data_IF_571019713596
#
_entry.id   IF_571019713596
#
_cell.length_a   1.000
_cell.length_b   1.000
_cell.length_c   1.000
_cell.angle_alpha   90.00
_cell.angle_beta   90.00
_cell.angle_gamma   90.00
#
_symmetry.space_group_name_H-M   'P 1'
#
loop_
_entity.id
_entity.type
_entity.pdbx_description
1 polymer ?
#
# COMPACT_ATOMS: atom_id res chain seq x y z
N UNK A 1 -21.22 8.96 -14.60
CA UNK A 1 -21.71 7.70 -14.30
C UNK A 1 -21.02 6.75 -15.67
N UNK A 2 -20.65 5.12 -15.06
CA UNK A 2 -20.08 4.30 -15.98
C UNK A 2 -21.00 3.70 -16.97
N UNK A 3 -20.47 3.48 -18.20
CA UNK A 3 -21.84 3.08 -18.72
C UNK A 3 -22.59 1.60 -18.52
N UNK A 4 -23.68 1.57 -18.64
CA UNK A 4 -24.17 0.20 -18.45
C UNK A 4 -24.11 -0.97 -19.22
N UNK A 5 -23.42 -2.01 -19.02
CA UNK A 5 -22.96 -3.08 -19.96
C UNK A 5 -24.33 -4.76 -19.32
N UNK A 6 -24.36 -5.25 -20.32
CA UNK A 6 -25.16 -6.60 -20.11
C UNK A 6 -24.16 -7.46 -20.16
N UNK A 7 -23.84 -8.33 -18.85
CA UNK A 7 -22.87 -9.33 -18.62
C UNK A 7 -23.48 -10.56 -18.32
N UNK A 8 -24.91 -11.01 -19.48
CA UNK A 8 -25.07 -12.06 -19.41
C UNK A 8 -25.87 -12.92 -18.34
N UNK A 9 -26.59 -13.96 -18.00
CA UNK A 9 -27.17 -14.86 -17.46
C UNK A 9 -26.34 -14.60 -16.06
N UNK A 10 -26.99 -14.54 -14.55
CA UNK A 10 -26.66 -14.45 -13.47
C UNK A 10 -27.62 -15.35 -12.33
N UNK A 11 -27.02 -15.52 -11.39
CA UNK A 11 -27.82 -16.44 -10.38
C UNK A 11 -28.21 -15.72 -9.21
N UNK A 12 -28.80 -15.35 -8.62
CA UNK A 12 -29.44 -15.33 -6.92
C UNK A 12 -30.30 -16.46 -6.71
N UNK A 13 -29.87 -17.17 -5.35
CA UNK A 13 -30.63 -18.55 -4.81
C UNK A 13 -30.42 -19.35 -6.28
N UNK A 14 -31.55 -19.98 -6.71
CA UNK A 14 -32.24 -21.02 -7.36
C UNK A 14 -32.52 -19.98 -8.52
N UNK A 15 -32.51 -18.55 -8.75
CA UNK A 15 -33.48 -18.15 -9.76
C UNK A 15 -32.01 -17.12 -10.68
N UNK A 16 -32.36 -17.31 -12.13
CA UNK A 16 -31.64 -16.94 -12.92
C UNK A 16 -31.83 -15.87 -13.51
N UNK A 17 -31.61 -14.46 -13.63
CA UNK A 17 -31.58 -12.80 -14.27
C UNK A 17 -30.44 -12.82 -15.43
N UNK A 18 -30.86 -12.11 -15.90
CA UNK A 18 -30.12 -10.77 -16.91
C UNK A 18 -29.36 -9.99 -15.87
N UNK A 19 -27.84 -10.50 -15.83
CA UNK A 19 -26.80 -9.56 -14.78
C UNK A 19 -26.72 -8.25 -15.97
N UNK A 20 -26.95 -7.09 -14.65
CA UNK A 20 -25.94 -5.59 -15.33
C UNK A 20 -25.16 -5.57 -14.82
N UNK A 21 -23.98 -4.41 -14.89
CA UNK A 21 -22.68 -4.17 -14.54
C UNK A 21 -23.14 -2.54 -15.16
N UNK A 22 -22.45 -1.82 -14.31
CA UNK A 22 -22.42 -0.35 -14.37
C UNK A 22 -23.61 0.50 -14.16
N UNK A 23 -23.31 1.66 -14.30
CA UNK A 23 -24.77 2.64 -13.58
C UNK A 23 -24.16 3.44 -12.58
N UNK A 24 -24.04 2.23 -11.17
CA UNK A 24 -23.85 2.14 -9.49
C UNK A 24 -22.38 2.82 -9.67
N UNK A 25 -21.14 1.77 -10.50
CA UNK A 25 -20.01 1.51 -10.38
C UNK A 25 -19.40 0.52 -11.03
N UNK A 26 -17.83 0.88 -11.27
CA UNK A 26 -17.66 -0.87 -11.44
C UNK A 26 -18.10 -1.68 -10.63
N UNK A 27 -17.95 -2.90 -11.48
CA UNK A 27 -18.17 -4.23 -10.91
C UNK A 27 -18.81 -4.16 -9.81
N UNK A 28 -20.02 -3.59 -9.93
CA UNK A 28 -21.20 -3.37 -8.95
C UNK A 28 -22.26 -4.04 -10.39
N UNK A 29 -23.19 -5.08 -9.56
CA UNK A 29 -24.23 -5.45 -9.90
C UNK A 29 -25.52 -5.04 -9.54
N UNK A 30 -26.22 -5.00 -10.95
CA UNK A 30 -27.78 -4.39 -11.09
C UNK A 30 -28.64 -5.49 -11.65
N UNK A 31 -30.37 -5.54 -11.59
CA UNK A 31 -31.00 -5.95 -11.58
C UNK A 31 -32.26 -5.19 -12.26
N UNK A 32 -33.04 -5.64 -13.25
CA UNK A 32 -34.05 -5.06 -13.68
C UNK A 32 -35.57 -5.16 -12.83
N UNK A 33 -36.47 -4.32 -12.68
CA UNK A 33 -37.56 -4.78 -12.16
C UNK A 33 -38.20 -5.48 -12.85
N UNK A 34 -37.97 -6.02 -14.34
CA UNK A 34 -38.84 -7.37 -14.79
C UNK A 34 -38.22 -8.41 -13.96
N UNK A 35 -37.06 -8.46 -13.75
CA UNK A 35 -36.02 -9.55 -13.55
C UNK A 35 -36.75 -9.77 -12.31
N UNK A 36 -36.89 -8.87 -11.44
CA UNK A 36 -37.08 -8.85 -10.08
C UNK A 36 -38.33 -9.35 -9.67
N UNK A 37 -39.67 -9.19 -10.74
CA UNK A 37 -41.04 -9.23 -10.56
C UNK A 37 -41.22 -10.48 -11.18
N UNK A 38 -40.56 -11.20 -11.92
CA UNK A 38 -40.34 -12.69 -12.24
C UNK A 38 -39.54 -13.99 -10.97
N UNK A 39 -39.05 -13.14 -10.32
CA UNK A 39 -38.35 -13.69 -9.12
C UNK A 39 -39.49 -14.12 -7.86
N UNK A 40 -40.14 -12.86 -8.00
CA UNK A 40 -41.04 -12.62 -7.23
C UNK A 40 -42.62 -13.25 -7.71
N UNK A 41 -43.09 -13.74 -8.57
CA UNK A 41 -43.96 -14.20 -9.13
C UNK A 41 -45.04 -13.22 -8.97
N UNK A 42 -44.37 -12.20 -9.26
CA UNK A 42 -45.14 -10.78 -9.06
C UNK A 42 -45.48 -10.00 -10.83
N UNK A 43 -46.59 -9.12 -11.31
CA UNK A 43 -46.58 -8.21 -12.30
C UNK A 43 -45.38 -7.13 -12.02
N UNK A 44 -44.52 -6.71 -12.62
CA UNK A 44 -43.80 -5.35 -13.34
C UNK A 44 -44.23 -4.10 -12.73
N UNK A 45 -45.97 -3.85 -12.98
CA UNK A 45 -46.75 -2.83 -12.29
C UNK A 45 -46.88 -2.87 -11.46
N UNK A 46 -46.82 -3.84 -10.48
CA UNK A 46 -46.90 -3.99 -8.73
C UNK A 46 -45.60 -3.97 -8.10
N UNK A 47 -44.43 -4.39 -8.58
CA UNK A 47 -43.44 -4.24 -7.90
C UNK A 47 -42.86 -2.37 -8.18
N UNK A 48 -43.33 -1.96 -9.34
CA UNK A 48 -43.34 -0.35 -10.18
C UNK A 48 -44.00 0.42 -8.89
N UNK A 49 -45.12 0.05 -8.52
CA UNK A 49 -46.14 0.57 -7.35
C UNK A 49 -45.33 0.81 -6.47
N UNK A 50 -45.08 -0.50 -5.44
CA UNK A 50 -44.43 -0.43 -4.42
C UNK A 50 -42.74 0.48 -4.17
N UNK A 51 -42.20 0.63 -5.58
CA UNK A 51 -40.93 1.22 -5.75
C UNK A 51 -41.47 2.59 -5.60
N UNK A 52 -42.32 3.28 -6.46
CA UNK A 52 -43.14 4.61 -6.53
C UNK A 52 -43.62 5.19 -5.38
N UNK A 53 -44.15 4.25 -4.57
CA UNK A 53 -44.67 4.82 -3.19
C UNK A 53 -43.99 4.78 -2.15
N UNK A 54 -42.37 4.11 -2.13
CA UNK A 54 -41.58 4.03 -1.55
C UNK A 54 -40.08 4.64 -2.07
N UNK A 55 -40.47 5.72 -3.01
CA UNK A 55 -39.49 6.06 -3.95
C UNK A 55 -38.37 6.96 -3.18
N UNK A 56 -38.75 7.98 -2.26
CA UNK A 56 -37.73 8.53 -0.95
C UNK A 56 -36.79 7.36 -0.16
N UNK A 57 -36.73 5.93 -0.02
CA UNK A 57 -36.48 5.18 0.42
C UNK A 57 -35.09 4.94 -0.32
N UNK A 58 -35.19 5.24 -1.71
CA UNK A 58 -34.22 4.63 -2.64
C UNK A 58 -33.33 6.12 -3.08
N UNK A 59 -31.88 6.21 -3.03
CA UNK A 59 -30.96 6.98 -3.58
C UNK A 59 -30.84 6.49 -4.60
N UNK A 60 -30.81 8.08 -5.56
CA UNK A 60 -30.67 7.97 -7.27
C UNK A 60 -29.19 7.77 -7.09
N UNK A 61 -29.38 6.68 -8.18
CA UNK A 61 -27.48 6.37 -8.69
C UNK A 61 -26.76 5.53 -7.64
N UNK A 62 -27.82 4.98 -6.36
CA UNK A 62 -26.90 4.31 -5.87
C UNK A 62 -27.87 3.41 -5.42
N UNK A 63 -28.89 3.01 -5.28
CA UNK A 63 -30.02 2.00 -5.09
C UNK A 63 -30.98 2.08 -6.24
N UNK A 64 -31.01 3.00 -7.33
CA UNK A 64 -32.02 2.47 -8.43
C UNK A 64 -31.70 3.80 -9.28
N UNK A 65 -32.35 3.27 -10.05
CA UNK A 65 -32.24 4.27 -11.52
C UNK A 65 -33.16 3.78 -12.64
N UNK A 66 -33.87 5.05 -13.26
CA UNK A 66 -34.82 4.76 -14.20
C UNK A 66 -33.90 5.10 -15.67
N UNK A 67 -34.10 3.42 -16.47
CA UNK A 67 -33.26 3.59 -17.75
C UNK A 67 -33.96 4.13 -18.60
N UNK A 68 -35.09 5.12 -18.79
CA UNK A 68 -35.33 5.58 -19.18
C UNK A 68 -35.31 7.27 -19.59
N UNK A 69 -35.13 6.82 -18.04
CA UNK A 69 -34.89 8.50 -18.14
C UNK A 69 -33.34 9.13 -18.15
N UNK A 70 -32.71 7.92 -18.23
CA UNK A 70 -31.22 7.91 -18.31
C UNK A 70 -30.85 7.92 -20.51
N UNK A 71 -31.67 6.74 -20.67
CA UNK A 71 -31.51 6.75 -22.07
C UNK A 71 -32.04 8.34 -22.65
N UNK A 72 -33.11 8.77 -22.74
CA UNK A 72 -33.46 10.28 -23.19
C UNK A 72 -32.30 10.88 -22.59
N UNK A 73 -31.64 11.37 -22.05
CA UNK A 73 -31.26 12.17 -20.78
C UNK A 73 -29.61 12.30 -22.02
N UNK A 74 -28.91 10.76 -22.26
CA UNK A 74 -27.38 10.45 -22.58
C UNK A 74 -27.72 10.18 -24.11
N UNK A 75 -27.50 10.70 -24.93
CA UNK A 75 -27.61 10.45 -26.71
C UNK A 75 -26.37 9.72 -26.86
N UNK A 76 -25.38 9.06 -25.66
CA UNK A 76 -23.91 8.60 -25.83
C UNK A 76 -24.27 7.08 -25.38
N UNK A 77 -25.43 6.71 -25.00
CA UNK A 77 -25.39 5.42 -24.63
C UNK A 77 -25.93 4.23 -25.74
N UNK A 78 -24.55 3.80 -25.78
CA UNK A 78 -24.28 3.04 -26.69
C UNK A 78 -25.18 1.35 -26.58
N UNK A 79 -25.62 1.28 -25.73
CA UNK A 79 -26.87 -0.19 -25.37
C UNK A 79 -27.95 0.57 -25.59
N UNK A 80 -28.92 -0.50 -26.24
CA UNK A 80 -29.85 -0.25 -26.23
C UNK A 80 -31.35 -0.95 -25.16
N UNK A 81 -31.97 -0.38 -24.79
CA UNK A 81 -32.83 -0.53 -24.10
C UNK A 81 -33.21 -2.14 -24.12
N UNK A 82 -33.60 -2.70 -25.16
CA UNK A 82 -33.30 -3.83 -26.07
C UNK A 82 -32.52 -4.63 -25.68
N UNK A 83 -31.04 -4.42 -25.33
CA UNK A 83 -30.17 -5.36 -25.05
C UNK A 83 -30.48 -5.71 -23.53
N UNK A 84 -31.01 -5.21 -23.09
CA UNK A 84 -31.29 -5.38 -21.55
C UNK A 84 -32.65 -5.89 -21.50
N UNK A 85 -33.32 -6.93 -22.70
CA UNK A 85 -34.46 -7.29 -22.57
C UNK A 85 -36.08 -7.20 -22.69
N UNK A 86 -35.83 -5.37 -22.97
CA UNK A 86 -37.45 -5.16 -22.97
C UNK A 86 -37.57 -4.71 -24.84
N UNK A 87 -38.83 -5.25 -24.79
CA UNK A 87 -39.27 -5.28 -25.93
C UNK A 87 -39.42 -3.68 -26.36
N UNK A 88 -39.97 -3.04 -27.40
CA UNK A 88 -40.13 -2.10 -27.76
C UNK A 88 -41.75 -1.20 -27.59
N UNK A 89 -42.42 -2.39 -27.29
CA UNK A 89 -43.54 -2.32 -26.83
C UNK A 89 -43.43 -1.71 -25.06
N UNK A 90 -42.93 -2.49 -24.39
CA UNK A 90 -42.50 -2.07 -22.69
C UNK A 90 -41.83 -0.90 -22.78
N UNK A 91 -40.78 -0.43 -23.71
CA UNK A 91 -40.27 0.55 -23.17
C UNK A 91 -41.45 1.89 -23.77
N UNK A 92 -42.15 1.60 -24.63
CA UNK A 92 -43.08 2.96 -25.34
C UNK A 92 -44.17 2.86 -24.11
N UNK A 93 -44.91 1.58 -23.14
CA UNK A 93 -46.08 2.24 -22.66
C UNK A 93 -45.26 2.08 -20.96
N UNK A 94 -44.31 1.56 -20.63
CA UNK A 94 -44.05 1.82 -19.02
C UNK A 94 -43.69 3.48 -18.80
N UNK A 95 -44.03 4.02 -17.68
CA UNK A 95 -43.66 5.18 -17.46
C UNK A 95 -42.57 4.91 -16.91
N UNK A 96 -42.00 4.08 -16.04
CA UNK A 96 -40.46 3.82 -16.02
C UNK A 96 -40.10 2.69 -16.41
N UNK A 97 -38.57 2.41 -16.34
CA UNK A 97 -37.75 1.23 -16.38
C UNK A 97 -36.45 1.30 -15.20
N UNK A 98 -37.38 0.73 -13.96
CA UNK A 98 -36.31 0.82 -12.97
C UNK A 98 -35.24 -0.34 -12.84
N UNK A 99 -34.11 -0.47 -12.45
CA UNK A 99 -33.13 -0.95 -12.65
C UNK A 99 -32.71 -0.79 -11.32
N UNK A 100 -32.13 -1.96 -10.43
CA UNK A 100 -31.52 -1.58 -8.72
C UNK A 100 -30.42 -1.88 -9.12
N UNK A 101 -29.51 -1.34 -7.82
CA UNK A 101 -28.27 -1.75 -7.08
C UNK A 101 -29.03 -3.34 -6.20
N UNK A 102 -27.34 -4.13 -6.18
CA UNK A 102 -27.44 -4.95 -5.35
C UNK A 102 -28.15 -4.15 -3.63
N UNK A 103 -28.27 -2.65 -3.13
CA UNK A 103 -28.45 -2.76 -2.05
C UNK A 103 -29.88 -1.61 -2.20
N UNK A 104 -30.35 -1.74 -3.60
CA UNK A 104 -31.90 -1.30 -4.16
C UNK A 104 -32.37 -2.30 -3.92
N UNK A 105 -32.20 -3.59 -4.44
CA UNK A 105 -32.91 -4.76 -4.18
C UNK A 105 -33.07 -5.14 -2.73
N UNK A 106 -31.93 -5.31 -1.91
CA UNK A 106 -32.24 -5.15 -0.40
C UNK A 106 -33.31 -4.59 0.61
N UNK A 107 -33.16 -3.72 -0.32
CA UNK A 107 -34.48 -2.70 0.47
C UNK A 107 -35.73 -2.94 -0.23
N UNK A 108 -36.05 -3.24 -1.81
CA UNK A 108 -37.20 -3.56 -2.15
C UNK A 108 -37.67 -4.99 -1.40
N UNK A 109 -36.89 -5.93 -1.25
CA UNK A 109 -37.12 -7.04 -0.14
C UNK A 109 -38.12 -6.93 0.73
N UNK A 110 -37.40 -5.53 1.62
CA UNK A 110 -38.26 -5.20 2.92
C UNK A 110 -39.52 -4.62 2.61
N UNK A 111 -39.83 -4.17 1.47
CA UNK A 111 -41.44 -3.41 1.03
C UNK A 111 -42.01 -4.76 0.37
N UNK A 112 -41.55 -5.92 -0.76
CA UNK A 112 -42.31 -6.90 -0.84
C UNK A 112 -42.82 -7.88 -0.24
N UNK A 113 -42.05 -7.83 1.16
CA UNK A 113 -42.93 -8.94 2.55
C UNK A 113 -43.43 -10.13 2.14
N UNK A 114 -42.52 -10.68 0.89
CA UNK A 114 -43.66 -12.26 0.17
C UNK A 114 -42.29 -13.31 0.56
N UNK A 115 -42.72 -14.42 0.64
CA UNK A 115 -41.81 -15.93 1.30
C UNK A 115 -40.75 -15.86 0.58
N UNK A 116 -40.82 -15.69 -0.73
CA UNK A 116 -39.66 -15.24 -1.75
C UNK A 116 -38.17 -14.04 -0.98
N UNK A 117 -38.80 -13.03 -0.73
CA UNK A 117 -37.94 -11.97 -0.07
C UNK A 117 -37.84 -12.52 1.41
N UNK A 118 -38.22 -12.63 1.84
CA UNK A 118 -37.84 -13.51 3.06
C UNK A 118 -36.50 -14.59 3.16
N UNK A 119 -36.47 -15.41 2.18
CA UNK A 119 -35.79 -16.69 1.57
C UNK A 119 -34.53 -15.86 1.24
N UNK A 120 -34.58 -14.89 0.09
CA UNK A 120 -33.19 -14.29 -0.05
C UNK A 120 -32.73 -12.67 1.01
N UNK A 121 -33.52 -12.47 2.02
CA UNK A 121 -33.05 -11.95 3.27
C UNK A 121 -32.41 -12.88 4.17
N UNK A 122 -32.55 -13.65 4.31
CA UNK A 122 -32.15 -14.48 5.10
C UNK A 122 -30.87 -15.43 4.45
N UNK A 123 -30.75 -15.00 2.84
CA UNK A 123 -29.16 -15.20 2.25
C UNK A 123 -28.38 -14.41 2.29
N UNK A 124 -29.23 -13.07 2.49
CA UNK A 124 -28.08 -11.71 2.43
C UNK A 124 -27.56 -11.74 3.82
N UNK A 125 -28.36 -11.93 4.97
CA UNK A 125 -27.92 -11.83 5.80
C UNK A 125 -26.98 -12.94 6.31
N UNK A 126 -27.19 -14.32 5.54
CA UNK A 126 -26.07 -14.97 5.73
C UNK A 126 -24.87 -14.84 5.45
N UNK A 127 -24.88 -14.49 4.34
CA UNK A 127 -23.21 -13.78 3.45
C UNK A 127 -22.48 -12.72 4.05
N UNK A 128 -23.42 -11.64 4.59
CA UNK A 128 -22.54 -11.04 6.03
C UNK A 128 -22.02 -11.59 6.81
N UNK A 129 -22.79 -12.26 7.28
CA UNK A 129 -22.10 -12.76 8.86
C UNK A 129 -21.50 -13.79 8.40
N UNK A 130 -20.86 -14.29 7.07
CA UNK A 130 -20.03 -15.20 7.13
C UNK A 130 -18.69 -14.47 6.47
N UNK A 131 -18.74 -13.05 5.68
CA UNK A 131 -17.99 -12.63 5.04
C UNK A 131 -17.59 -11.58 6.43
N UNK A 132 -18.04 -11.80 7.13
CA UNK A 132 -17.27 -10.44 8.45
C UNK A 132 -16.68 -11.81 9.15
N UNK A 133 -17.13 -12.92 9.57
CA UNK A 133 -16.42 -13.91 9.58
C UNK A 133 -15.08 -13.94 9.12
N UNK A 134 -15.22 -13.98 7.88
CA UNK A 134 -14.06 -14.25 7.05
C UNK A 134 -13.00 -13.28 7.06
N UNK A 135 -13.12 -12.03 7.37
CA UNK A 135 -12.88 -10.57 7.69
C UNK A 135 -11.87 -10.83 8.72
N UNK A 136 -12.57 -11.27 9.80
CA UNK A 136 -12.15 -11.51 11.07
C UNK A 136 -10.96 -12.54 11.28
N UNK A 137 -11.09 -13.73 10.71
CA UNK A 137 -10.21 -14.47 10.45
C UNK A 137 -9.06 -14.55 9.70
N UNK A 138 -9.15 -13.72 8.46
CA UNK A 138 -7.63 -13.25 7.30
C UNK A 138 -7.14 -11.70 8.13
N UNK A 139 -7.60 -11.46 9.30
CA UNK A 139 -6.87 -10.52 9.83
C UNK A 139 -5.10 -10.83 10.11
N UNK A 140 -4.53 -10.26 9.48
CA UNK A 140 -3.03 -10.95 9.47
C UNK A 140 -2.66 -10.89 11.28
N UNK A 141 -2.63 -12.33 12.01
CA UNK A 141 -2.24 -12.26 13.17
C UNK A 141 -0.90 -11.49 13.31
N UNK A 142 -0.88 -10.66 14.19
CA UNK A 142 0.24 -9.73 14.60
C UNK A 142 1.44 -10.82 14.57
N UNK A 143 2.26 -10.84 13.57
CA UNK A 143 3.31 -11.69 13.74
C UNK A 143 4.29 -11.53 15.23
N UNK A 144 4.42 -12.46 15.80
CA UNK A 144 4.85 -12.49 17.23
C UNK A 144 6.34 -12.07 17.56
N UNK A 145 6.24 -10.68 17.92
CA UNK A 145 7.31 -9.86 18.09
C UNK A 145 9.25 -10.70 18.33
N UNK A 146 9.12 -11.57 18.36
CA UNK A 146 10.73 -12.84 18.17
C UNK A 146 10.71 -13.12 16.90
N UNK A 147 9.65 -13.47 16.03
CA UNK A 147 9.72 -14.31 15.20
C UNK A 147 10.25 -12.81 14.18
N UNK A 148 9.52 -11.15 14.53
CA UNK A 148 10.06 -10.35 13.45
C UNK A 148 11.60 -9.88 13.97
N UNK A 149 11.81 -9.95 15.20
CA UNK A 149 12.81 -9.58 15.78
C UNK A 149 14.14 -10.77 15.04
N UNK A 150 13.49 -12.00 15.01
CA UNK A 150 14.65 -12.92 14.74
C UNK A 150 14.99 -12.84 13.31
N UNK A 151 14.24 -12.38 12.14
CA UNK A 151 14.03 -12.11 11.08
C UNK A 151 14.48 -11.00 10.80
N UNK A 152 14.55 -9.52 11.11
CA UNK A 152 15.56 -8.32 11.07
C UNK A 152 17.00 -8.65 11.70
N UNK A 153 17.23 -8.95 12.63
CA UNK A 153 18.42 -9.50 13.38
C UNK A 153 19.46 -10.15 12.47
N UNK A 154 18.37 -11.26 11.92
CA UNK A 154 19.57 -12.53 10.94
C UNK A 154 19.84 -11.43 9.67
N UNK A 155 19.04 -10.63 9.45
CA UNK A 155 19.34 -9.58 8.44
C UNK A 155 20.50 -8.58 8.17
N UNK A 156 20.26 -7.87 9.67
CA UNK A 156 21.67 -6.93 9.83
C UNK A 156 22.45 -7.85 10.10
N UNK A 157 23.05 -8.60 10.74
CA UNK A 157 23.99 -9.64 10.61
C UNK A 157 24.73 -10.23 9.48
N UNK A 158 23.46 -10.63 8.16
CA UNK A 158 24.03 -10.53 6.71
C UNK A 158 24.44 -9.44 6.38
N UNK A 159 23.88 -8.25 6.58
CA UNK A 159 24.52 -6.94 5.83
C UNK A 159 25.87 -6.50 6.59
N UNK A 160 25.79 -7.08 7.29
CA UNK A 160 27.12 -6.43 8.39
C UNK A 160 28.20 -7.12 7.72
N UNK A 161 28.47 -8.67 7.83
CA UNK A 161 29.25 -9.67 7.24
C UNK A 161 29.52 -9.29 5.50
N UNK A 162 28.68 -8.84 4.59
CA UNK A 162 28.50 -9.01 2.90
C UNK A 162 28.77 -7.22 3.13
N UNK A 163 28.40 -5.92 3.66
CA UNK A 163 28.33 -4.97 3.37
C UNK A 163 30.18 -4.38 4.12
N UNK A 164 30.40 -5.05 4.83
CA UNK A 164 31.86 -4.67 5.81
C UNK A 164 31.06 -3.13 6.89
N UNK A 165 29.72 -3.50 7.50
CA UNK A 165 29.06 -2.13 8.13
C UNK A 165 29.11 -2.79 9.47
N UNK A 166 29.29 -1.90 10.45
CA UNK A 166 29.46 -2.02 11.75
C UNK A 166 27.98 -2.80 12.43
N UNK A 167 28.26 -4.24 13.50
CA UNK A 167 27.59 -4.89 13.21
C UNK A 167 26.48 -3.99 14.40
N UNK A 168 26.97 -3.21 15.40
CA UNK A 168 25.87 -2.52 16.42
C UNK A 168 25.22 -1.02 15.46
N UNK A 169 25.36 -1.01 14.29
CA UNK A 169 24.42 -0.12 13.57
C UNK A 169 23.68 -0.75 12.90
N UNK A 170 23.94 -2.00 12.20
CA UNK A 170 22.54 -2.86 11.62
C UNK A 170 21.85 -3.45 12.30
N UNK A 171 22.61 -3.89 13.39
CA UNK A 171 21.76 -4.35 14.87
C UNK A 171 20.35 -3.38 15.46
N UNK A 172 20.97 -2.17 15.45
CA UNK A 172 20.12 -0.98 15.99
C UNK A 172 18.95 -0.67 14.85
N UNK A 173 19.44 -0.36 13.40
CA UNK A 173 18.26 -0.40 12.46
C UNK A 173 17.76 -2.18 12.33
N UNK A 174 17.72 -2.94 12.92
CA UNK A 174 16.98 -4.21 13.32
C UNK A 174 16.13 -4.02 14.02
N UNK A 175 16.17 -3.26 15.01
CA UNK A 175 15.83 -3.12 16.28
C UNK A 175 14.34 -2.20 16.02
N UNK A 176 14.87 -1.20 15.69
CA UNK A 176 13.75 -0.21 14.56
C UNK A 176 12.92 -0.36 14.35
N UNK A 177 13.33 -1.24 13.05
CA UNK A 177 12.58 -2.17 12.07
C UNK A 177 11.44 -2.73 13.01
N UNK A 178 12.11 -3.99 13.61
CA UNK A 178 11.03 -4.39 15.13
C UNK A 178 9.97 -3.83 15.63
N UNK A 179 10.15 -2.95 16.26
CA UNK A 179 9.50 -1.50 16.78
C UNK A 179 8.45 -1.09 15.78
N UNK A 180 8.77 -0.97 14.65
CA UNK A 180 8.17 -0.02 13.93
C UNK A 180 6.83 -0.75 13.06
N UNK A 181 7.42 -2.52 13.19
CA UNK A 181 6.74 -3.53 12.55
C UNK A 181 5.70 -4.05 13.56
N UNK A 182 5.98 -3.93 14.73
CA UNK A 182 5.36 -4.70 16.05
C UNK A 182 4.45 -4.18 17.13
N UNK A 183 4.91 -2.63 16.98
CA UNK A 183 4.17 -1.14 17.73
C UNK A 183 4.84 -1.57 19.15
N UNK A 184 5.40 -2.66 19.57
CA UNK A 184 6.33 -2.62 20.60
C UNK A 184 7.69 -2.20 20.71
N UNK A 185 8.02 -1.56 22.08
CA UNK A 185 9.10 -0.77 22.27
C UNK A 185 10.75 -1.55 22.76
N UNK A 186 11.77 -1.87 22.65
CA UNK A 186 12.53 -2.73 22.57
C UNK A 186 13.84 -1.73 23.20
N UNK A 187 13.71 -1.10 23.63
CA UNK A 187 14.88 0.49 23.80
C UNK A 187 15.80 -0.20 25.12
N UNK A 188 15.00 -1.65 26.30
CA UNK A 188 16.38 -1.80 26.57
C UNK A 188 17.35 -2.65 26.16
N UNK A 189 16.90 -3.72 24.66
CA UNK A 189 18.13 -3.96 23.79
C UNK A 189 18.83 -3.40 23.25
N UNK A 190 18.30 -1.98 23.03
CA UNK A 190 19.34 -1.05 22.61
C UNK A 190 20.48 -0.48 23.34
N UNK A 191 20.19 -0.21 24.39
CA UNK A 191 21.03 -0.18 25.82
C UNK A 191 22.39 -1.30 25.75
N UNK A 192 21.84 -2.87 25.14
CA UNK A 192 23.10 -4.17 25.65
C UNK A 192 23.45 -3.64 24.27
N UNK A 193 23.31 -2.61 23.24
CA UNK A 193 24.37 -2.89 21.67
C UNK A 193 25.61 -2.38 22.42
N UNK A 194 26.86 -3.11 21.85
CA UNK A 194 28.57 -2.21 22.66
C UNK A 194 28.31 -1.05 22.24
N UNK A 195 29.09 -0.20 23.36
CA UNK A 195 29.62 0.92 22.96
C UNK A 195 30.37 1.12 21.84
N UNK A 196 30.50 2.24 20.99
CA UNK A 196 32.20 1.85 19.67
C UNK A 196 32.85 2.23 20.55
N UNK A 197 32.96 0.62 20.40
CA UNK A 197 35.06 0.46 20.96
C UNK A 197 35.57 1.39 20.61
N UNK A 198 35.55 2.09 18.78
CA UNK A 198 36.32 2.88 17.94
C UNK A 198 35.70 4.49 18.50
N UNK A 199 36.73 5.19 19.04
CA UNK A 199 36.69 6.76 18.07
C UNK A 199 35.58 6.35 17.17
N UNK A 200 34.55 6.92 17.22
CA UNK A 200 33.27 7.27 15.71
C UNK A 200 34.14 8.35 14.67
N UNK A 201 33.36 7.87 13.35
CA UNK A 201 33.97 8.90 12.39
C UNK A 201 32.63 9.85 12.03
N UNK A 202 33.35 11.16 12.28
CA UNK A 202 32.23 12.44 12.04
C UNK A 202 32.71 13.23 11.05
N UNK A 203 33.77 12.94 10.86
CA UNK A 203 34.89 14.14 10.01
C UNK A 203 35.08 13.71 8.15
N UNK A 204 34.55 14.53 7.53
CA UNK A 204 34.74 14.10 5.89
C UNK A 204 35.72 14.72 5.64
N UNK A 205 36.69 14.77 4.19
CA UNK A 205 37.47 15.24 4.27
C UNK A 205 37.57 16.75 3.49
N UNK A 206 36.64 17.28 3.53
CA UNK A 206 36.41 19.09 3.51
C UNK A 206 36.53 19.27 4.68
N UNK A 207 36.20 18.82 6.07
CA UNK A 207 36.25 19.71 7.19
C UNK A 207 37.87 19.41 7.86
N UNK A 208 38.40 17.88 7.87
CA UNK A 208 39.50 17.54 7.70
C UNK A 208 40.57 18.74 7.19
N UNK A 209 40.06 19.14 5.65
CA UNK A 209 41.16 20.49 5.42
C UNK A 209 40.92 21.41 5.36
N UNK A 210 39.57 22.07 6.03
CA UNK A 210 39.47 23.21 6.97
C UNK A 210 40.39 23.55 8.01
N UNK A 211 40.67 22.05 8.69
CA UNK A 211 41.91 21.90 10.12
C UNK A 211 42.86 22.93 9.74
N UNK A 212 43.37 22.08 8.23
CA UNK A 212 45.01 22.60 7.81
C UNK A 212 45.13 23.26 6.55
N UNK A 213 44.23 23.51 6.41
CA UNK A 213 44.31 24.66 4.95
C UNK A 213 44.36 23.86 3.88
N UNK A 214 43.66 23.16 3.61
CA UNK A 214 44.12 21.87 2.91
C UNK A 214 42.88 21.74 2.20
N UNK A 215 42.58 21.53 0.74
CA UNK A 215 41.72 21.19 -0.13
C UNK A 215 41.09 19.60 -0.37
N UNK A 216 39.95 19.02 -0.01
CA UNK A 216 39.44 17.81 0.01
C UNK A 216 40.25 16.99 -0.48
N UNK A 217 40.21 17.47 -2.19
CA UNK A 217 41.24 16.75 -2.64
C UNK A 217 42.62 16.05 -2.46
N UNK A 218 43.76 17.09 -1.37
CA UNK A 218 44.59 17.06 -1.24
C UNK A 218 44.66 16.32 0.12
N UNK A 219 43.15 16.35 1.05
CA UNK A 219 43.18 15.43 2.20
C UNK A 219 43.03 13.98 1.80
N UNK A 220 42.45 13.72 0.81
CA UNK A 220 42.32 12.59 0.34
C UNK A 220 43.37 11.85 -0.21
N UNK A 221 44.35 12.67 -1.09
CA UNK A 221 45.74 12.16 -1.41
C UNK A 221 47.05 11.57 0.00
N UNK A 222 46.59 12.51 0.45
CA UNK A 222 47.28 12.34 2.27
C UNK A 222 47.21 10.44 2.65
N UNK A 223 45.46 10.64 2.72
CA UNK A 223 44.52 9.51 3.32
C UNK A 223 45.41 7.88 2.75
N UNK A 224 45.26 8.61 1.06
CA UNK A 224 45.70 7.32 0.43
C UNK A 224 47.24 7.05 0.19
N UNK A 225 48.40 7.64 0.21
CA UNK A 225 49.79 7.73 0.52
C UNK A 225 49.77 7.10 1.88
N UNK A 226 49.07 7.69 2.63
CA UNK A 226 48.98 6.88 4.23
C UNK A 226 48.37 5.64 4.58
N UNK A 227 47.74 5.02 3.35
CA UNK A 227 47.51 3.87 3.23
C UNK A 227 45.95 3.59 3.86
N UNK A 228 45.38 4.72 4.70
CA UNK A 228 44.19 4.81 4.80
C UNK A 228 42.75 4.44 4.18
N UNK A 229 42.94 4.88 2.95
CA UNK A 229 42.03 4.74 2.06
C UNK A 229 42.23 4.15 0.69
N UNK A 230 41.37 3.68 -0.34
CA UNK A 230 41.96 3.50 -1.71
C UNK A 230 40.95 4.31 -2.75
N UNK A 231 41.27 4.75 -3.85
CA UNK A 231 39.94 4.71 -5.15
C UNK A 231 39.80 3.92 -5.66
N UNK A 232 38.48 2.98 -5.46
CA UNK A 232 37.33 2.10 -6.26
C UNK A 232 36.87 2.76 -7.32
N UNK A 233 37.76 2.42 -8.77
CA UNK A 233 36.57 3.46 -9.73
C UNK A 233 36.09 4.65 -9.37
N UNK A 234 35.17 5.26 -9.35
CA UNK A 234 34.58 6.68 -8.71
C UNK A 234 34.60 6.44 -7.42
N UNK A 235 34.79 5.70 -6.66
CA UNK A 235 34.13 5.84 -4.83
C UNK A 235 35.63 5.61 -4.10
N UNK A 236 35.64 6.20 -2.85
CA UNK A 236 36.24 5.99 -2.22
C UNK A 236 36.28 4.73 -1.24
N UNK A 237 37.13 3.99 -0.65
CA UNK A 237 36.95 2.57 0.11
C UNK A 237 38.06 3.16 1.42
N UNK A 238 37.27 2.25 2.48
CA UNK A 238 38.15 2.17 3.43
C UNK A 238 38.90 1.06 3.57
N UNK A 239 40.15 1.35 3.86
CA UNK A 239 41.30 -0.01 4.24
C UNK A 239 41.09 -0.52 5.64
N UNK A 240 41.60 -1.43 5.67
CA UNK A 240 41.96 -2.18 7.11
C UNK A 240 42.67 -1.15 8.11
N UNK A 241 44.07 -0.51 7.54
CA UNK A 241 44.34 0.34 8.57
C UNK A 241 43.68 1.60 8.62
N UNK A 242 42.43 1.97 7.73
CA UNK A 242 41.54 3.35 8.09
C UNK A 242 40.49 2.69 8.64
N UNK A 243 40.26 1.53 8.94
CA UNK A 243 39.15 1.52 9.92
C UNK A 243 39.64 2.03 11.67
N UNK A 244 40.97 1.61 11.84
CA UNK A 244 41.59 2.26 12.94
C UNK A 244 40.83 4.04 13.30
N UNK A 245 41.04 4.58 12.10
CA UNK A 245 40.53 5.56 12.24
C UNK A 245 38.93 6.53 11.53
N UNK A 246 38.30 5.62 11.60
CA UNK A 246 37.38 5.87 10.55
C UNK A 246 36.19 4.74 10.73
N UNK A 247 34.87 5.23 9.80
CA UNK A 247 33.93 4.18 9.48
C UNK A 247 32.98 4.61 8.22
N UNK A 248 32.67 3.67 8.00
CA UNK A 248 31.97 3.98 6.42
C UNK A 248 30.39 3.86 7.09
N UNK A 249 29.25 4.89 6.63
CA UNK A 249 28.38 5.66 6.90
C UNK A 249 27.08 5.52 6.30
N UNK A 250 26.21 4.62 6.29
CA UNK A 250 25.41 5.11 5.30
C UNK A 250 24.66 6.76 5.46
N UNK A 251 24.10 7.22 3.79
CA UNK A 251 24.30 8.64 3.54
C UNK A 251 23.08 8.64 2.48
N UNK A 252 22.76 9.01 3.10
CA UNK A 252 20.81 9.65 2.32
C UNK A 252 20.98 11.21 2.27
N UNK A 253 21.10 11.76 0.83
CA UNK A 253 21.23 13.11 0.04
C UNK A 253 19.74 13.80 -0.09
N UNK A 254 20.03 14.84 0.32
CA UNK A 254 18.37 15.75 0.52
C UNK A 254 17.15 14.88 -1.04
N UNK A 255 17.96 14.33 -1.96
CA UNK A 255 17.37 13.87 -3.30
C UNK A 255 16.64 12.72 -3.12
N UNK A 256 16.86 12.09 -2.23
CA UNK A 256 16.88 10.62 -2.02
C UNK A 256 17.65 9.52 -2.15
N UNK A 257 18.58 9.73 -2.83
CA UNK A 257 19.57 9.12 -3.38
C UNK A 257 20.60 8.90 -2.03
N UNK A 258 20.51 7.19 -1.47
CA UNK A 258 21.34 6.31 -0.55
C UNK A 258 22.94 6.41 -0.91
N UNK A 259 23.59 6.43 -0.62
CA UNK A 259 24.80 5.96 -0.98
C UNK A 259 25.85 5.93 0.77
N UNK A 260 27.06 5.45 0.38
CA UNK A 260 28.07 4.78 1.33
C UNK A 260 29.53 5.90 1.47
N UNK A 261 29.44 6.96 2.75
CA UNK A 261 30.32 7.83 3.40
C UNK A 261 31.24 7.48 4.43
N UNK A 262 32.67 7.45 3.66
CA UNK A 262 33.44 7.52 4.86
C UNK A 262 33.63 8.82 5.80
N UNK A 263 33.61 8.22 6.82
CA UNK A 263 33.96 9.37 7.85
C UNK A 263 35.06 8.82 8.86
N UNK A 264 36.11 10.36 9.51
CA UNK A 264 36.88 9.83 10.27
C UNK A 264 36.72 10.73 11.02
N UNK A 265 37.30 10.08 12.58
CA UNK A 265 37.50 9.81 13.83
C UNK A 265 38.50 11.66 14.00
N UNK A 266 38.57 12.20 15.24
CA UNK A 266 39.58 13.24 15.62
C UNK A 266 40.74 12.49 15.68
N UNK A 267 41.47 11.42 15.70
CA UNK A 267 42.51 10.94 15.58
C UNK A 267 43.14 10.54 14.04
N UNK A 268 42.44 10.88 13.20
CA UNK A 268 42.40 10.94 11.67
C UNK A 268 43.55 11.87 12.16
N UNK A 269 43.42 13.73 12.61
CA UNK A 269 44.17 14.40 12.27
C UNK A 269 45.33 14.76 12.85
N UNK A 270 45.73 13.53 13.56
CA UNK A 270 47.66 13.11 13.98
C UNK A 270 48.36 12.75 12.99
N UNK A 271 47.61 12.55 11.75
CA UNK A 271 47.91 11.74 10.69
C UNK A 271 48.73 13.04 9.86
N UNK A 272 48.06 13.64 10.16
CA UNK A 272 48.44 15.36 9.00
C UNK A 272 49.29 16.44 10.07
N UNK A 273 49.15 15.84 11.08
CA UNK A 273 49.93 16.76 12.73
C UNK A 273 51.09 16.51 12.46
N UNK A 274 51.86 15.11 12.04
CA UNK A 274 53.52 14.77 12.10
C UNK A 274 54.28 15.55 11.20
N UNK A 275 54.72 16.88 11.79
CA UNK A 275 55.62 17.74 10.69
C UNK A 275 57.35 16.23 10.35
N UNK A 276 56.92 15.92 9.41
CA UNK A 276 58.54 15.69 8.56
C UNK A 276 59.79 15.75 9.88
N UNK A 277 60.05 15.30 10.64
CA UNK A 277 61.24 15.51 11.52
C UNK A 277 62.42 15.13 10.29
N UNK A 278 62.59 15.66 9.26
CA UNK A 278 63.73 15.23 8.60
C UNK A 278 64.90 15.87 9.07
N UNK A 279 66.09 15.41 9.28
CA UNK A 279 67.30 15.58 9.59
C UNK A 279 68.08 16.37 8.33
N UNK A 280 68.01 17.72 8.62
CA UNK A 280 69.15 18.67 8.02
C UNK A 280 70.40 18.19 8.26
N UNK A 281 71.50 17.04 8.40
CA UNK A 281 72.80 16.84 8.66
C UNK A 281 73.21 17.85 7.09
N UNK A 282 73.97 19.02 6.85
CA UNK A 282 75.68 19.09 6.71
C UNK A 282 75.27 20.47 6.61
#
# INVERSE_FOLDING_TARGET
MTNLVVIGKQNIGRFEFTGIEGGFGEGKRAMTVKDIAEIHGKEVKHVNELINRNIKRFHSGTDILDLKVVVLNDHNFAVRLTDFGFSNMQISKSPNLFILSERGYAKLLKILEDDTAWELYDQLVDSYFNMRAKLKATQPRKKAINTVFRQEMSMAKTLADTLDVNLGIACSVAIQRTEAKTGESLDEYTKLLPPAEHETGYLIPSQIGQKFNLSAVKVNQVLVDKGLQVKDGKKWRMTEAGKQYGEVIPFTAPNGHTDYQLKWNERVLEVFGAKDNVVSIV
#
